data_IF_907886787969
#
_entry.id   IF_907886787969
#
_cell.length_a   1.000
_cell.length_b   1.000
_cell.length_c   1.000
_cell.angle_alpha   90.00
_cell.angle_beta   90.00
_cell.angle_gamma   90.00
#
_symmetry.space_group_name_H-M   'P 1'
#
loop_
_entity.id
_entity.type
_entity.pdbx_description
1 polymer ?
#
# COMPACT_ATOMS: atom_id res chain seq x y z
N UNK A 1 -17.96 -10.90 5.15
CA UNK A 1 -17.38 -11.56 4.23
C UNK A 1 -18.47 -13.16 3.65
N UNK A 2 -18.38 -12.83 2.44
CA UNK A 2 -18.91 -14.33 2.31
C UNK A 2 -18.09 -15.30 2.61
N UNK A 3 -18.65 -16.96 3.06
CA UNK A 3 -17.05 -17.39 3.69
C UNK A 3 -16.44 -18.26 2.64
N UNK A 4 -17.04 -18.32 1.72
CA UNK A 4 -15.93 -18.95 0.58
C UNK A 4 -15.41 -17.82 0.24
N UNK A 5 -15.49 -16.74 -0.03
CA UNK A 5 -14.62 -15.63 -0.11
C UNK A 5 -13.35 -15.35 1.20
N UNK A 6 -13.87 -15.67 2.24
CA UNK A 6 -12.47 -15.75 3.35
C UNK A 6 -11.51 -16.60 3.41
N UNK A 7 -11.93 -17.32 2.92
CA UNK A 7 -11.17 -18.89 2.71
C UNK A 7 -10.52 -19.17 1.42
N UNK A 8 -10.87 -18.52 0.49
CA UNK A 8 -9.60 -17.81 -0.79
C UNK A 8 -8.78 -17.11 -0.73
N UNK A 9 -9.27 -15.70 -0.01
CA UNK A 9 -8.19 -15.01 0.61
C UNK A 9 -7.29 -15.13 1.90
N UNK A 10 -7.69 -16.17 2.72
CA UNK A 10 -6.75 -16.82 3.21
C UNK A 10 -5.58 -17.88 2.71
N UNK A 11 -6.19 -18.70 1.86
CA UNK A 11 -5.44 -19.62 0.71
C UNK A 11 -4.52 -18.49 -0.39
N UNK A 12 -4.61 -17.87 -0.69
CA UNK A 12 -4.60 -17.39 -1.78
C UNK A 12 -3.88 -15.43 -1.88
N UNK A 13 -4.12 -15.07 -0.65
CA UNK A 13 -3.93 -13.87 -0.86
C UNK A 13 -2.66 -13.40 -0.59
N UNK A 14 -2.30 -12.53 -0.58
CA UNK A 14 -1.10 -11.77 -0.32
C UNK A 14 -1.14 -10.60 0.83
N UNK A 15 -0.48 -10.20 1.74
CA UNK A 15 -0.31 -9.56 2.25
C UNK A 15 0.92 -8.63 2.84
N UNK A 16 0.93 -7.38 2.90
CA UNK A 16 2.48 -6.52 3.14
C UNK A 16 2.37 -5.77 4.40
N UNK A 17 3.24 -5.57 5.29
CA UNK A 17 3.06 -4.20 6.25
C UNK A 17 3.92 -3.60 5.49
N UNK A 18 3.59 -2.26 4.84
CA UNK A 18 4.81 -0.75 5.08
C UNK A 18 5.49 -0.03 5.88
N UNK A 19 6.17 -0.29 6.72
CA UNK A 19 6.47 1.03 7.68
C UNK A 19 7.43 2.10 7.14
N UNK A 20 7.31 2.73 7.73
CA UNK A 20 7.42 4.45 7.05
C UNK A 20 9.26 4.11 7.77
N UNK A 21 10.32 4.94 7.04
CA UNK A 21 11.61 4.82 7.58
C UNK A 21 11.62 6.35 8.56
N UNK A 22 11.24 7.38 8.18
CA UNK A 22 11.18 8.02 8.91
C UNK A 22 10.03 9.35 8.28
N UNK A 23 9.91 10.40 8.99
CA UNK A 23 8.51 11.42 8.98
C UNK A 23 8.26 12.04 7.71
N UNK A 24 9.34 11.59 6.55
CA UNK A 24 9.06 11.95 5.34
C UNK A 24 8.71 11.08 4.74
N UNK A 25 8.59 9.58 4.83
CA UNK A 25 8.58 8.51 4.74
C UNK A 25 6.69 8.36 4.86
N UNK A 26 6.46 8.22 6.27
CA UNK A 26 5.20 8.54 6.96
C UNK A 26 4.29 9.42 6.03
N UNK A 27 4.77 10.89 5.50
CA UNK A 27 4.25 11.96 4.91
C UNK A 27 3.64 11.21 3.81
N UNK A 28 5.04 11.16 3.46
CA UNK A 28 4.79 10.38 1.98
C UNK A 28 3.20 8.83 1.81
N UNK A 29 3.38 8.23 2.73
CA UNK A 29 2.26 7.07 2.91
C UNK A 29 1.81 7.80 3.05
N UNK A 30 1.16 9.17 4.03
CA UNK A 30 -0.05 9.45 4.61
C UNK A 30 -1.25 9.40 3.12
N UNK A 31 -0.27 10.12 2.19
CA UNK A 31 -1.10 10.16 0.67
C UNK A 31 -1.91 9.04 0.21
N UNK A 32 -2.75 9.29 -0.17
CA UNK A 32 -3.88 8.59 -0.80
C UNK A 32 -3.76 8.00 -1.92
N UNK A 33 -3.20 9.13 -2.82
CA UNK A 33 -2.55 9.02 -4.02
C UNK A 33 -1.45 7.99 -3.88
N UNK A 34 -0.52 8.77 -3.08
CA UNK A 34 0.87 7.44 -3.46
C UNK A 34 0.12 6.45 -3.20
N UNK A 35 -0.78 5.71 -1.87
CA UNK A 35 -0.90 4.69 -1.88
C UNK A 35 -1.93 3.90 -2.97
N UNK A 36 -2.72 4.85 -3.88
CA UNK A 36 -3.25 4.42 -4.79
C UNK A 36 -2.14 3.51 -5.90
N UNK A 37 -0.90 5.00 -5.60
CA UNK A 37 -0.50 4.27 -7.03
C UNK A 37 0.68 3.03 -6.75
N UNK A 38 0.76 3.03 -5.50
CA UNK A 38 1.46 1.47 -5.15
C UNK A 38 0.74 -0.01 -5.36
N UNK A 39 -0.37 0.28 -5.26
CA UNK A 39 -1.26 -0.94 -5.14
C UNK A 39 -1.84 -0.79 -6.48
N UNK A 40 -1.80 0.02 -7.48
CA UNK A 40 -2.16 -0.28 -8.72
C UNK A 40 -1.07 -0.51 -10.04
N UNK A 41 0.16 -0.40 -9.40
CA UNK A 41 1.50 -1.12 -10.07
C UNK A 41 1.66 -2.44 -9.57
N UNK A 42 1.34 -2.74 -7.89
CA UNK A 42 1.56 -3.94 -7.74
C UNK A 42 -0.03 -4.98 -8.96
N UNK A 43 -0.77 -4.49 -8.66
CA UNK A 43 -2.40 -4.76 -9.36
C UNK A 43 -1.75 -5.52 -10.66
N UNK A 44 -1.13 -4.61 -11.59
CA UNK A 44 -0.68 -4.40 -12.96
C UNK A 44 0.16 -5.37 -12.98
N UNK A 45 1.38 -5.66 -11.86
CA UNK A 45 2.34 -6.38 -12.60
C UNK A 45 2.45 -8.09 -11.87
N UNK A 46 1.54 -7.91 -10.70
CA UNK A 46 1.26 -9.41 -10.09
C UNK A 46 -0.26 -9.79 -11.24
N UNK A 47 -0.87 -9.26 -11.22
CA UNK A 47 -2.33 -9.08 -12.34
C UNK A 47 -2.88 -9.34 -10.70
N UNK A 48 -4.58 -9.66 -10.43
CA UNK A 48 -4.97 -9.65 -9.18
C UNK A 48 -6.67 -11.02 -10.26
N UNK A 49 -6.65 -11.45 -9.26
CA UNK A 49 -7.95 -12.47 -9.21
C UNK A 49 -9.67 -11.42 -8.89
N UNK A 50 -9.57 -9.80 -9.48
CA UNK A 50 -10.66 -9.16 -9.08
C UNK A 50 -11.61 -9.49 -10.63
N UNK A 51 -12.70 -9.72 -9.88
CA UNK A 51 -13.69 -9.59 -10.93
C UNK A 51 -15.05 -8.20 -10.57
N UNK A 52 -15.83 -7.91 -11.53
CA UNK A 52 -17.15 -7.46 -11.42
C UNK A 52 -17.74 -7.18 -10.20
N UNK A 53 -17.87 -8.88 -9.64
CA UNK A 53 -19.10 -9.21 -8.85
C UNK A 53 -18.21 -9.95 -7.70
N UNK A 54 -17.01 -9.62 -7.48
CA UNK A 54 -16.38 -9.97 -6.08
C UNK A 54 -15.57 -8.82 -5.67
N UNK A 55 -16.28 -7.79 -4.82
CA UNK A 55 -15.49 -7.04 -4.17
C UNK A 55 -14.79 -7.34 -3.14
N UNK A 56 -14.91 -8.16 -2.82
CA UNK A 56 -14.10 -8.93 -1.68
C UNK A 56 -12.43 -9.05 -1.91
N UNK A 57 -12.31 -9.20 -3.30
CA UNK A 57 -11.02 -9.35 -3.59
C UNK A 57 -10.16 -8.38 -4.47
N UNK A 58 -10.70 -7.15 -4.03
CA UNK A 58 -10.30 -5.48 -4.70
C UNK A 58 -8.82 -5.91 -3.82
N UNK A 59 -7.85 -5.04 -4.00
CA UNK A 59 -6.60 -4.91 -3.51
C UNK A 59 -6.65 -3.38 -2.71
N UNK A 60 -5.77 -3.60 -1.45
CA UNK A 60 -6.46 -2.52 -0.65
C UNK A 60 -5.41 -2.07 0.21
N UNK A 61 -5.04 -1.00 0.03
CA UNK A 61 -3.62 -0.23 0.87
C UNK A 61 -4.82 0.78 2.06
N UNK A 62 -4.84 0.15 3.42
CA UNK A 62 -4.80 0.61 4.65
C UNK A 62 -3.96 1.34 5.42
N UNK A 63 -3.88 2.66 6.38
CA UNK A 63 -3.17 3.30 6.89
C UNK A 63 -3.34 2.99 8.51
N UNK A 64 -2.16 2.40 9.67
CA UNK A 64 -2.59 2.94 10.53
C UNK A 64 -2.58 4.07 11.06
N UNK A 65 -3.39 5.07 11.40
CA UNK A 65 -3.61 6.25 11.89
C UNK A 65 -2.36 6.92 13.42
N UNK A 66 -2.24 5.56 14.04
CA UNK A 66 -0.85 6.19 14.94
C UNK A 66 0.58 5.93 14.61
N UNK A 67 0.89 4.84 13.85
CA UNK A 67 1.74 4.15 13.24
C UNK A 67 2.06 4.61 11.88
N UNK A 68 1.24 5.39 11.35
CA UNK A 68 1.56 5.47 9.89
C UNK A 68 2.23 4.33 9.05
N UNK A 69 1.98 2.89 9.43
CA UNK A 69 2.31 1.86 8.52
C UNK A 69 1.35 1.66 7.74
N UNK A 70 1.63 1.19 6.54
CA UNK A 70 0.58 0.40 5.50
C UNK A 70 0.17 -0.80 5.73
N UNK A 71 -0.96 -1.28 5.87
CA UNK A 71 -1.21 -2.61 5.45
C UNK A 71 -1.64 -2.69 3.86
N UNK A 72 -0.94 -3.44 2.96
CA UNK A 72 -1.23 -3.71 2.19
C UNK A 72 -2.20 -4.76 1.52
N UNK A 73 -2.76 -5.48 0.56
CA UNK A 73 -3.63 -7.09 0.62
C UNK A 73 -3.87 -6.76 -0.91
N UNK A 74 -3.74 -8.07 -1.45
CA UNK A 74 -3.88 -8.41 -2.95
C UNK A 74 -4.48 -9.44 -2.99
N UNK A 75 -4.85 -9.91 -3.83
CA UNK A 75 -5.11 -11.56 -4.31
C UNK A 75 -4.49 -11.82 -6.13
N UNK A 76 -3.54 -12.17 -6.13
CA UNK A 76 -2.80 -12.04 -7.24
C UNK A 76 -3.20 -13.29 -7.70
N UNK A 77 -2.72 -13.27 -9.27
CA UNK A 77 -3.03 -14.28 -9.99
C UNK A 77 -2.13 -15.89 -9.62
N UNK A 78 -0.62 -15.31 -9.26
CA UNK A 78 0.38 -16.30 -8.71
C UNK A 78 0.77 -15.55 -6.88
N UNK A 79 1.06 -16.42 -6.43
CA UNK A 79 1.81 -16.26 -4.80
C UNK A 79 3.42 -15.69 -5.25
N UNK A 80 3.91 -14.43 -5.16
CA UNK A 80 5.12 -14.22 -5.08
C UNK A 80 5.18 -12.54 -4.28
N UNK A 81 5.84 -13.42 -2.84
CA UNK A 81 6.18 -12.43 -2.20
C UNK A 81 7.30 -11.07 -2.68
N UNK A 82 8.19 -12.02 -3.45
CA UNK A 82 9.93 -11.58 -3.92
C UNK A 82 9.52 -10.13 -4.86
N UNK A 83 8.67 -10.51 -5.61
CA UNK A 83 7.95 -9.73 -6.66
C UNK A 83 7.32 -8.54 -6.13
N UNK A 84 5.53 -8.50 -5.39
CA UNK A 84 5.52 -7.84 -4.56
C UNK A 84 6.26 -6.71 -3.52
N UNK A 85 7.24 -7.29 -3.40
CA UNK A 85 8.19 -6.32 -2.27
C UNK A 85 9.14 -5.32 -3.38
N UNK A 86 9.30 -6.31 -4.04
CA UNK A 86 10.41 -5.55 -5.43
C UNK A 86 9.56 -4.32 -5.85
N UNK A 87 8.51 -4.66 -6.69
CA UNK A 87 7.20 -3.48 -6.52
C UNK A 87 7.04 -2.35 -5.82
N UNK A 88 6.83 -2.77 -4.88
CA UNK A 88 6.64 -2.14 -3.61
C UNK A 88 7.85 -0.86 -3.01
N UNK A 89 9.24 -1.80 -3.32
CA UNK A 89 10.25 -1.14 -3.08
C UNK A 89 10.55 0.10 -4.00
N UNK A 90 10.25 -0.68 -5.63
CA UNK A 90 10.96 0.24 -6.87
C UNK A 90 9.49 1.44 -7.43
N UNK A 91 8.36 1.27 -6.15
CA UNK A 91 7.29 2.46 -6.82
C UNK A 91 7.78 4.04 -6.55
N UNK A 92 7.42 4.20 -7.79
CA UNK A 92 7.98 6.31 -8.00
C UNK A 92 7.27 6.50 -6.70
N UNK A 93 7.24 7.52 -6.09
CA UNK A 93 6.95 8.72 -4.75
C UNK A 93 6.32 9.54 -5.60
N UNK A 94 4.72 10.02 -5.97
CA UNK A 94 4.33 11.08 -6.54
C UNK A 94 5.19 12.74 -6.42
N UNK A 95 4.95 13.50 -7.15
CA UNK A 95 4.99 15.01 -7.01
C UNK A 95 3.94 15.32 -5.60
N UNK A 96 2.80 14.87 -5.68
CA UNK A 96 1.43 15.45 -4.92
C UNK A 96 1.82 14.65 -3.84
N UNK A 97 2.63 13.49 -3.28
CA UNK A 97 2.82 12.98 -2.02
C UNK A 97 4.40 13.27 -1.50
N UNK A 98 5.29 13.99 -2.29
CA UNK A 98 6.54 14.48 -2.08
C UNK A 98 6.41 16.03 -1.52
N UNK A 99 5.62 16.17 -0.52
CA UNK A 99 5.87 17.31 -0.11
C UNK A 99 6.57 16.72 1.00
N UNK A 100 7.57 17.68 1.32
CA UNK A 100 8.72 17.72 2.56
C UNK A 100 8.27 18.18 3.79
N UNK A 101 7.27 17.96 4.38
CA UNK A 101 7.08 18.97 5.73
C UNK A 101 8.30 19.36 6.83
N UNK A 102 9.09 18.20 6.82
CA UNK A 102 10.46 19.27 7.49
C UNK A 102 10.94 19.86 6.71
N UNK A 103 11.03 20.55 5.47
CA UNK A 103 11.52 21.69 5.03
C UNK A 103 10.85 22.84 4.82
N UNK A 104 9.81 22.57 5.21
CA UNK A 104 8.93 23.72 5.19
C UNK A 104 9.12 24.45 6.68
N UNK A 105 8.99 25.94 7.41
CA UNK A 105 9.51 26.53 8.43
C UNK A 105 8.31 25.35 9.75
N UNK A 106 6.98 25.24 8.94
CA UNK A 106 6.08 24.67 10.28
C UNK A 106 6.46 23.01 10.70
N UNK A 107 7.25 22.48 9.64
CA UNK A 107 7.58 20.92 9.87
C UNK A 107 9.07 21.14 10.24
N UNK A 108 9.47 21.88 10.60
CA UNK A 108 11.18 22.47 11.37
C UNK A 108 10.55 21.99 12.91
N UNK A 109 9.69 23.27 13.06
CA UNK A 109 9.14 23.16 14.62
C UNK A 109 8.43 21.86 15.10
N UNK A 110 7.51 21.61 14.22
CA UNK A 110 7.02 20.12 14.63
C UNK A 110 7.89 18.81 14.91
N UNK A 111 9.51 19.17 14.39
CA UNK A 111 10.44 17.84 14.43
C UNK A 111 11.40 17.77 15.83
N UNK A 112 11.08 18.94 16.28
CA UNK A 112 11.95 19.16 18.18
C UNK A 112 10.70 18.52 19.15
#
# INVERSE_FOLDING_TARGET
>A
GYPPSQEKILAEGMAVMIKPKDDNGRAILHSVGQRQAILHTAAALLGTKLEIAEPDFTPLARKDIDTGAIGLFILPLEKDFECLRNIIERSPVLESASRKPLETQAGRIASD
#
